data_IF_960233321052
#
_entry.id   IF_960233321052
#
_cell.length_a   1.000
_cell.length_b   1.000
_cell.length_c   1.000
_cell.angle_alpha   90.00
_cell.angle_beta   90.00
_cell.angle_gamma   90.00
#
_symmetry.space_group_name_H-M   'P 1'
#
loop_
_entity.id
_entity.type
_entity.pdbx_description
1 polymer ?
#
# COMPACT_ATOMS: atom_id res chain seq x y z
N UNK A 1 -40.50 15.12 14.63
CA UNK A 1 -39.67 14.14 13.64
C UNK A 1 -37.96 14.46 13.56
N UNK A 2 -36.96 13.27 13.35
CA UNK A 2 -35.23 13.71 13.25
C UNK A 2 -35.06 12.58 14.34
N UNK A 3 -34.94 11.52 14.55
CA UNK A 3 -34.05 10.55 15.24
C UNK A 3 -33.38 9.22 14.51
N UNK A 4 -33.18 9.68 12.51
CA UNK A 4 -32.38 8.77 11.44
C UNK A 4 -31.41 9.10 11.30
N UNK A 5 -30.92 10.56 10.95
CA UNK A 5 -29.55 11.06 10.87
C UNK A 5 -28.55 10.51 11.21
N UNK A 6 -28.47 10.69 12.87
CA UNK A 6 -27.23 10.36 13.67
C UNK A 6 -26.56 9.09 13.25
N UNK A 7 -27.47 7.89 13.16
CA UNK A 7 -27.05 6.61 13.14
C UNK A 7 -26.23 6.22 11.83
N UNK A 8 -26.88 7.07 10.63
CA UNK A 8 -26.12 6.83 9.12
C UNK A 8 -24.72 7.57 9.45
N UNK A 9 -24.54 8.72 9.93
CA UNK A 9 -23.35 9.11 10.04
C UNK A 9 -22.31 8.79 11.11
N UNK A 10 -22.48 8.08 11.71
CA UNK A 10 -22.04 7.06 12.63
C UNK A 10 -21.75 6.03 12.25
N UNK A 11 -22.49 5.15 11.25
CA UNK A 11 -21.61 3.92 10.67
C UNK A 11 -20.84 4.21 9.64
N UNK A 12 -21.16 5.02 8.81
CA UNK A 12 -20.12 5.78 8.02
C UNK A 12 -18.95 6.48 8.64
N UNK A 13 -18.73 6.96 9.79
CA UNK A 13 -17.46 7.16 10.26
C UNK A 13 -16.60 5.63 10.88
N UNK A 14 -17.57 4.61 11.34
CA UNK A 14 -17.14 3.48 12.16
C UNK A 14 -16.27 2.96 10.51
N UNK A 15 -16.85 3.07 9.44
CA UNK A 15 -16.11 1.96 8.57
C UNK A 15 -15.10 2.99 7.28
N UNK A 16 -15.02 4.14 7.72
CA UNK A 16 -13.69 5.18 7.12
C UNK A 16 -12.53 4.88 7.68
N UNK A 17 -12.84 4.55 9.03
CA UNK A 17 -11.16 4.66 10.05
C UNK A 17 -10.93 2.81 9.83
N UNK A 18 -11.90 1.89 10.16
CA UNK A 18 -11.55 0.25 10.11
C UNK A 18 -10.95 -0.30 9.01
N UNK A 19 -11.09 0.58 7.60
CA UNK A 19 -9.93 -0.17 6.60
C UNK A 19 -8.68 0.29 6.39
N UNK A 20 -8.17 1.44 6.90
CA UNK A 20 -6.99 2.16 6.74
C UNK A 20 -6.13 1.87 8.09
N UNK A 21 -6.53 1.24 8.87
CA UNK A 21 -6.04 0.32 10.39
C UNK A 21 -5.54 -1.01 9.62
N UNK A 22 -6.61 -1.41 9.13
CA UNK A 22 -6.82 -2.82 8.86
C UNK A 22 -5.41 -2.75 7.52
N UNK A 23 -5.71 -1.86 6.42
CA UNK A 23 -4.24 -1.99 5.77
C UNK A 23 -2.90 -1.70 6.51
N UNK A 24 -3.07 -0.69 7.24
CA UNK A 24 -1.74 -0.10 8.17
C UNK A 24 -1.05 -1.63 8.64
N UNK A 25 -1.51 -2.49 9.03
CA UNK A 25 -1.57 -3.46 9.87
C UNK A 25 -1.19 -4.84 9.01
N UNK A 26 -1.58 -4.55 7.95
CA UNK A 26 -1.64 -5.65 7.05
C UNK A 26 -0.06 -5.10 6.32
N UNK A 27 -0.08 -3.51 6.04
CA UNK A 27 1.44 -3.25 5.09
C UNK A 27 2.41 -3.80 6.33
N UNK A 28 2.58 -3.45 7.96
CA UNK A 28 3.03 -3.60 8.65
C UNK A 28 4.29 -5.04 8.76
N UNK A 29 2.79 -5.89 8.13
CA UNK A 29 2.93 -7.26 8.35
C UNK A 29 3.65 -8.28 7.13
N UNK A 30 3.63 -7.18 6.29
CA UNK A 30 4.19 -8.05 5.05
C UNK A 30 5.76 -6.91 5.09
N UNK A 31 5.88 -5.93 5.50
CA UNK A 31 7.45 -5.51 5.23
C UNK A 31 8.36 -6.50 5.37
N UNK A 32 8.42 -6.98 6.46
CA UNK A 32 9.77 -7.71 6.70
C UNK A 32 10.00 -9.08 5.55
N UNK A 33 8.39 -9.51 4.94
CA UNK A 33 9.10 -10.75 3.72
C UNK A 33 9.80 -9.66 1.99
N UNK A 34 9.44 -8.66 2.27
CA UNK A 34 9.76 -7.85 0.78
C UNK A 34 11.09 -7.81 0.58
N UNK A 35 11.73 -8.08 1.52
CA UNK A 35 13.41 -8.05 1.66
C UNK A 35 13.82 -6.26 1.66
N UNK A 36 15.28 -6.08 2.10
CA UNK A 36 15.79 -4.91 2.19
C UNK A 36 16.13 -4.39 0.81
N UNK A 37 15.89 -4.57 -0.14
CA UNK A 37 16.87 -4.13 -1.54
C UNK A 37 15.65 -3.65 -2.36
N UNK A 38 15.31 -1.93 -2.83
CA UNK A 38 14.29 -1.38 -3.29
C UNK A 38 13.96 -2.26 -4.03
N UNK A 39 15.11 -2.71 -5.42
CA UNK A 39 14.58 -3.63 -6.41
C UNK A 39 14.11 -4.74 -6.43
N UNK A 40 14.61 -5.83 -5.37
CA UNK A 40 14.20 -6.76 -5.27
C UNK A 40 12.67 -6.70 -4.26
N UNK A 41 12.44 -5.72 -3.47
CA UNK A 41 11.16 -5.06 -2.87
C UNK A 41 10.16 -4.90 -3.84
N UNK A 42 10.56 -4.25 -5.03
CA UNK A 42 9.40 -3.73 -6.55
C UNK A 42 9.29 -5.06 -7.24
N UNK A 43 10.52 -6.03 -7.57
CA UNK A 43 10.24 -7.07 -7.99
C UNK A 43 9.13 -8.16 -7.27
N UNK A 44 9.07 -8.33 -5.86
CA UNK A 44 8.20 -9.06 -5.36
C UNK A 44 6.74 -8.33 -5.25
N UNK A 45 6.80 -7.25 -5.12
CA UNK A 45 5.38 -6.32 -4.52
C UNK A 45 4.85 -6.71 -6.07
N UNK A 46 5.36 -6.56 -7.46
CA UNK A 46 4.52 -6.76 -8.60
C UNK A 46 3.97 -8.22 -9.06
N UNK A 47 5.38 -8.95 -8.25
CA UNK A 47 4.57 -10.66 -8.50
C UNK A 47 2.76 -10.48 -7.44
N UNK A 48 3.20 -10.31 -6.56
CA UNK A 48 2.30 -10.56 -5.64
C UNK A 48 0.98 -9.73 -6.10
N UNK A 49 0.97 -8.43 -6.47
CA UNK A 49 -0.01 -7.84 -7.23
C UNK A 49 -0.54 -8.34 -8.07
N UNK A 50 0.61 -9.22 -9.21
CA UNK A 50 -0.06 -9.73 -10.54
C UNK A 50 -0.70 -11.22 -10.23
N UNK A 51 -0.28 -11.49 -8.88
CA UNK A 51 -1.42 -12.65 -8.25
C UNK A 51 -2.66 -12.24 -7.89
N UNK A 52 -2.49 -11.51 -6.92
CA UNK A 52 -3.84 -10.66 -6.40
C UNK A 52 -4.76 -10.07 -7.62
N UNK A 53 -4.14 -9.56 -8.70
CA UNK A 53 -4.90 -9.37 -9.51
C UNK A 53 -5.56 -10.72 -10.48
N UNK A 54 -5.05 -11.60 -10.55
CA UNK A 54 -5.68 -13.20 -10.88
C UNK A 54 -6.52 -13.73 -10.17
N UNK A 55 -6.23 -13.35 -8.63
CA UNK A 55 -7.24 -13.98 -7.31
C UNK A 55 -8.52 -13.00 -7.30
N UNK A 56 -8.82 -11.68 -7.78
CA UNK A 56 -9.72 -11.09 -8.76
C UNK A 56 -10.58 -11.52 -9.32
N UNK A 57 -9.99 -11.37 -10.57
CA UNK A 57 -10.79 -12.00 -11.94
C UNK A 57 -11.17 -13.40 -11.75
N UNK A 58 -10.61 -14.54 -11.19
CA UNK A 58 -11.11 -15.68 -10.39
C UNK A 58 -12.45 -16.01 -9.65
N UNK A 59 -12.24 -15.03 -8.73
CA UNK A 59 -12.91 -14.80 -6.95
C UNK A 59 -12.67 -15.49 -6.07
N UNK A 60 -11.38 -16.31 -6.30
CA UNK A 60 -11.10 -17.03 -5.26
C UNK A 60 -9.57 -16.46 -4.72
N UNK A 61 -9.81 -16.32 -3.56
CA UNK A 61 -8.74 -16.11 -2.83
C UNK A 61 -8.25 -14.52 -2.86
N UNK A 62 -9.01 -14.13 -3.42
CA UNK A 62 -8.58 -12.00 -3.32
C UNK A 62 -9.05 -11.60 -2.08
N UNK A 63 -8.02 -11.10 -1.50
CA UNK A 63 -8.59 -9.55 -0.60
C UNK A 63 -7.80 -8.04 -0.43
N UNK A 64 -9.15 -7.25 -0.80
CA UNK A 64 -9.47 -6.02 -0.91
C UNK A 64 -7.97 -5.33 -0.36
N UNK A 65 -8.51 -5.30 1.01
CA UNK A 65 -7.33 -5.04 2.39
C UNK A 65 -5.69 -5.39 1.73
N UNK A 66 -5.98 -6.57 1.53
CA UNK A 66 -4.39 -7.36 0.84
C UNK A 66 -3.86 -6.73 -0.08
N UNK A 67 -4.67 -6.62 -0.95
CA UNK A 67 -4.25 -5.83 -2.29
C UNK A 67 -3.89 -4.36 -2.03
N UNK A 68 -5.09 -3.48 -1.44
CA UNK A 68 -4.80 -2.59 -1.06
C UNK A 68 -3.07 -1.88 -0.18
N UNK A 69 -3.19 -2.67 0.43
CA UNK A 69 -1.73 -2.61 1.24
C UNK A 69 -0.25 -3.24 0.64
N UNK A 70 -0.59 -3.83 -0.17
CA UNK A 70 0.04 -4.29 -1.56
C UNK A 70 0.63 -2.96 -2.17
N UNK A 71 -0.63 -2.37 -3.12
CA UNK A 71 -0.48 -0.85 -3.70
C UNK A 71 0.04 0.24 -3.08
N UNK A 72 -0.15 -0.01 -1.55
CA UNK A 72 0.58 1.29 -0.88
C UNK A 72 2.00 1.45 -0.60
N UNK A 73 2.42 -0.25 -0.71
CA UNK A 73 4.08 -0.48 -0.72
C UNK A 73 4.92 -0.11 -1.84
N UNK A 74 3.90 -0.57 -2.72
CA UNK A 74 4.77 -0.21 -4.52
C UNK A 74 4.27 1.51 -4.35
N UNK A 75 3.54 1.61 -4.20
CA UNK A 75 3.63 3.72 -3.93
C UNK A 75 4.90 3.70 -3.36
N UNK A 76 4.95 3.35 -1.76
CA UNK A 76 6.14 4.00 -1.19
C UNK A 76 7.69 3.26 -1.65
N UNK A 77 7.83 1.95 -2.41
CA UNK A 77 8.70 1.92 -3.05
C UNK A 77 9.12 2.42 -4.34
N UNK A 78 8.50 3.08 -4.96
CA UNK A 78 8.69 4.02 -6.12
C UNK A 78 9.14 5.17 -5.48
N UNK A 79 8.36 6.08 -4.62
CA UNK A 79 9.08 6.95 -4.18
C UNK A 79 10.45 6.56 -3.40
N UNK A 80 10.77 6.01 -2.58
CA UNK A 80 12.02 5.32 -2.61
C UNK A 80 13.03 5.64 -3.26
N UNK A 81 12.57 4.78 -4.40
CA UNK A 81 13.68 4.72 -5.55
C UNK A 81 13.63 6.37 -6.39
N UNK A 82 12.77 7.12 -6.62
CA UNK A 82 13.07 8.40 -6.79
C UNK A 82 13.60 9.19 -5.71
N UNK A 83 13.78 9.63 -4.70
CA UNK A 83 14.64 9.68 -3.70
C UNK A 83 16.16 9.78 -3.46
N UNK A 84 16.17 8.29 -4.28
CA UNK A 84 17.85 7.72 -4.24
C UNK A 84 18.07 8.65 -5.53
N UNK A 85 17.59 8.46 -6.58
CA UNK A 85 17.74 9.30 -7.96
C UNK A 85 17.75 10.58 -7.73
N UNK A 86 17.24 11.32 -6.93
CA UNK A 86 17.90 12.58 -7.03
C UNK A 86 18.65 13.09 -5.88
N UNK A 87 18.67 12.57 -4.70
CA UNK A 87 20.12 12.40 -3.74
C UNK A 87 21.18 12.54 -4.46
N UNK A 88 21.00 11.58 -5.26
CA UNK A 88 22.58 11.53 -5.89
C UNK A 88 22.83 12.33 -7.36
N UNK A 89 21.57 12.82 -8.00
CA UNK A 89 21.62 13.91 -8.62
C UNK A 89 22.75 14.94 -8.20
N UNK A 90 21.84 15.08 -6.83
CA UNK A 90 22.09 16.52 -5.88
C UNK A 90 23.63 16.41 -5.34
N UNK A 91 23.84 15.20 -4.98
CA UNK A 91 25.56 15.35 -4.69
C UNK A 91 26.25 15.67 -5.65
N UNK A 92 26.02 15.01 -6.87
CA UNK A 92 26.74 15.61 -8.10
C UNK A 92 27.45 17.12 -8.66
N UNK A 93 26.41 17.50 -7.78
CA UNK A 93 26.34 18.90 -8.42
C UNK A 93 26.95 19.93 -7.35
N UNK A 94 27.68 19.27 -6.39
CA UNK A 94 28.42 20.67 -5.54
C UNK A 94 29.55 20.35 -5.13
N UNK A 95 30.48 19.32 -6.56
CA UNK A 95 31.71 19.26 -6.61
C UNK A 95 32.48 19.88 -8.15
N UNK A 96 31.40 20.77 -8.23
CA UNK A 96 32.21 21.55 -9.57
C UNK A 96 32.24 23.36 -9.24
#
# INVERSE_FOLDING_TARGET
>A
MRRTQSRRATVRAIRMHEPAEAIAAKVAALRPFLGHGTVERRTRLARLLRAERRAALTGIGYDATRHAALRRLDAETVADMKKAATGTATAFRIKT
#
